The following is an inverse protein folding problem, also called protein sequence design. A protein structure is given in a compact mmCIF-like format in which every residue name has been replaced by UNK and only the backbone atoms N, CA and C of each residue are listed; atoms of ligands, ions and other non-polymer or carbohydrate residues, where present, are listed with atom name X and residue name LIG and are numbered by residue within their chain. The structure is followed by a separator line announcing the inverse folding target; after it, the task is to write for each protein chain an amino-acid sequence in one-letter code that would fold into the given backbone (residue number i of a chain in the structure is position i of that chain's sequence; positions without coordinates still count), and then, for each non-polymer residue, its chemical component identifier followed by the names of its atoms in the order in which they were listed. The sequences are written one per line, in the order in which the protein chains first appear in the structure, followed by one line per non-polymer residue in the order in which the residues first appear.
data_IF_090431892298
#
_entry.id   IF_090431892298
#
_cell.length_a   1.000
_cell.length_b   1.000
_cell.length_c   1.000
_cell.angle_alpha   90.00
_cell.angle_beta   90.00
_cell.angle_gamma   90.00
#
_symmetry.space_group_name_H-M   'P 1'
#
loop_
_entity.id
_entity.type
_entity.pdbx_description
1 polymer ?
#
# COMPACT_ATOMS: atom_id res chain seq x y z
N UNK A 1 -33.11 -17.56 -3.68
CA UNK A 1 -32.11 -18.15 -3.95
C UNK A 1 -30.63 -17.42 -3.47
N UNK A 2 -30.55 -15.98 -3.67
CA UNK A 2 -29.50 -15.25 -3.06
C UNK A 2 -29.42 -15.41 -1.73
N UNK A 3 -30.54 -15.30 -0.63
CA UNK A 3 -30.15 -15.69 0.61
C UNK A 3 -29.73 -16.81 1.09
N UNK A 4 -30.30 -18.07 0.95
CA UNK A 4 -29.37 -19.49 0.38
C UNK A 4 -27.93 -19.28 0.61
N UNK A 5 -27.34 -18.74 -0.73
CA UNK A 5 -26.10 -18.26 -1.37
C UNK A 5 -25.33 -17.67 -0.30
N UNK A 6 -26.07 -16.37 0.24
CA UNK A 6 -25.34 -15.77 1.35
C UNK A 6 -24.68 -16.55 2.41
N UNK A 7 -26.03 -17.74 3.32
CA UNK A 7 -26.29 -17.97 4.38
C UNK A 7 -24.63 -19.16 4.25
N UNK A 8 -24.92 -19.76 3.27
CA UNK A 8 -23.48 -20.86 2.59
C UNK A 8 -22.17 -20.64 2.47
N UNK A 9 -21.89 -18.99 1.90
CA UNK A 9 -20.91 -18.54 1.85
C UNK A 9 -20.13 -17.74 2.94
N UNK A 10 -21.02 -17.55 4.00
CA UNK A 10 -20.69 -17.00 5.35
C UNK A 10 -20.37 -18.09 6.18
N UNK A 11 -21.02 -18.92 5.97
CA UNK A 11 -20.66 -20.39 7.24
C UNK A 11 -19.55 -20.78 6.41
N UNK A 12 -18.79 -21.00 5.13
CA UNK A 12 -17.23 -21.75 4.64
C UNK A 12 -16.69 -20.79 4.45
N UNK A 13 -16.78 -19.47 4.46
CA UNK A 13 -15.92 -18.48 4.16
C UNK A 13 -15.31 -18.37 2.94
N UNK A 14 -16.78 -18.71 1.85
CA UNK A 14 -16.15 -18.48 0.62
C UNK A 14 -16.48 -17.61 0.17
N UNK A 15 -15.98 -16.63 -0.98
CA UNK A 15 -16.24 -15.64 -1.90
C UNK A 15 -16.66 -16.38 -3.34
N UNK A 16 -17.69 -15.75 -4.09
CA UNK A 16 -18.25 -16.22 -5.48
C UNK A 16 -17.36 -15.53 -6.16
N UNK A 17 -16.45 -16.02 -6.97
CA UNK A 17 -15.82 -15.44 -8.14
C UNK A 17 -17.06 -15.10 -9.35
N UNK A 18 -16.80 -14.32 -10.00
CA UNK A 18 -18.14 -13.92 -11.51
C UNK A 18 -17.46 -13.69 -12.43
N UNK A 19 -17.40 -13.67 -13.95
CA UNK A 19 -17.52 -12.46 -15.05
C UNK A 19 -18.75 -12.03 -14.88
N UNK A 20 -18.47 -10.60 -14.61
CA UNK A 20 -18.81 -9.32 -14.30
C UNK A 20 -19.28 -7.90 -15.63
N UNK A 21 -20.27 -8.05 -16.31
CA UNK A 21 -20.68 -7.43 -17.91
C UNK A 21 -21.41 -6.39 -17.43
N UNK A 22 -21.32 -4.94 -17.07
CA UNK A 22 -21.86 -4.08 -16.54
C UNK A 22 -23.11 -3.55 -17.47
N UNK A 23 -22.43 -3.27 -19.02
CA UNK A 23 -23.88 -3.27 -20.45
C UNK A 23 -22.88 -3.68 -21.36
N UNK A 24 -23.66 -3.70 -22.44
CA UNK A 24 -23.38 -4.57 -23.78
C UNK A 24 -22.17 -4.06 -24.39
N UNK A 25 -21.59 -4.38 -25.04
CA UNK A 25 -19.88 -4.73 -25.96
C UNK A 25 -19.06 -3.67 -24.39
N UNK A 26 -19.02 -4.04 -23.52
CA UNK A 26 -18.02 -3.34 -22.68
C UNK A 26 -17.02 -5.00 -21.99
N UNK A 27 -16.12 -4.70 -22.22
CA UNK A 27 -14.92 -6.03 -21.80
C UNK A 27 -15.47 -6.44 -20.37
N UNK A 28 -15.70 -8.00 -20.27
CA UNK A 28 -16.17 -8.22 -18.68
C UNK A 28 -14.81 -7.82 -17.71
N UNK A 29 -15.13 -7.74 -16.35
CA UNK A 29 -14.04 -8.06 -15.57
C UNK A 29 -14.53 -9.27 -14.41
N UNK A 30 -13.01 -9.75 -13.91
CA UNK A 30 -13.80 -10.23 -12.54
C UNK A 30 -13.79 -9.81 -11.47
N UNK A 31 -14.91 -10.30 -10.61
CA UNK A 31 -14.98 -9.64 -9.40
C UNK A 31 -15.31 -10.80 -8.32
N UNK A 32 -14.96 -10.70 -6.86
CA UNK A 32 -15.31 -11.26 -6.22
C UNK A 32 -16.22 -10.90 -5.48
N UNK A 33 -17.22 -11.76 -5.20
CA UNK A 33 -18.54 -11.55 -4.27
C UNK A 33 -18.75 -12.13 -2.95
N UNK A 34 -18.39 -10.65 -2.11
CA UNK A 34 -17.94 -11.13 -0.65
C UNK A 34 -19.15 -10.85 0.30
N UNK A 35 -19.65 -11.84 0.94
CA UNK A 35 -20.78 -12.19 1.63
C UNK A 35 -20.72 -10.98 2.73
N UNK A 36 -21.44 -10.26 3.01
CA UNK A 36 -21.65 -9.29 3.95
C UNK A 36 -22.76 -9.83 4.60
N UNK A 37 -22.71 -10.06 6.10
CA UNK A 37 -23.84 -9.73 7.26
C UNK A 37 -24.00 -9.12 7.44
N UNK A 38 -25.58 -8.91 8.14
CA UNK A 38 -26.47 -7.51 8.28
C UNK A 38 -25.16 -6.98 9.63
N UNK A 39 -25.18 -5.86 10.04
CA UNK A 39 -24.91 -4.95 11.26
C UNK A 39 -25.56 -3.83 10.93
N UNK A 40 -26.15 -4.01 12.46
CA UNK A 40 -27.57 -2.30 13.23
C UNK A 40 -26.43 -2.27 14.50
N UNK A 41 -26.35 -1.10 14.30
CA UNK A 41 -25.52 -0.47 15.36
C UNK A 41 -26.60 -0.24 16.54
N UNK A 42 -26.03 0.48 17.80
CA UNK A 42 -26.76 0.63 19.02
C UNK A 42 -28.39 1.26 18.96
N UNK A 43 -28.29 2.15 18.03
CA UNK A 43 -29.47 2.63 17.75
C UNK A 43 -30.40 2.19 16.87
N UNK A 44 -30.31 0.98 16.06
CA UNK A 44 -30.78 -0.03 15.51
C UNK A 44 -30.85 0.58 14.26
N UNK A 45 -29.85 1.47 13.81
CA UNK A 45 -29.52 2.13 12.06
C UNK A 45 -28.44 0.87 11.69
N UNK A 46 -28.93 0.53 9.95
CA UNK A 46 -28.18 -0.66 9.58
C UNK A 46 -26.93 0.20 9.19
N UNK A 47 -25.97 -0.29 9.69
CA UNK A 47 -24.61 -0.13 9.28
C UNK A 47 -23.86 -0.38 8.35
N UNK A 48 -24.00 -1.76 8.27
CA UNK A 48 -23.58 -2.93 7.18
C UNK A 48 -24.73 -3.40 6.34
N UNK A 49 -25.26 -3.25 5.56
CA UNK A 49 -26.32 -4.30 4.79
C UNK A 49 -26.15 -5.71 4.30
N UNK A 50 -27.21 -6.19 4.45
CA UNK A 50 -27.18 -7.85 4.30
C UNK A 50 -26.77 -7.98 2.33
N UNK A 51 -25.76 -8.86 2.15
CA UNK A 51 -25.85 -8.91 0.78
C UNK A 51 -24.47 -9.60 0.48
N UNK A 52 -24.03 -8.85 -1.06
CA UNK A 52 -22.58 -9.32 -1.47
C UNK A 52 -22.26 -8.23 -1.49
N UNK A 53 -20.51 -7.72 -1.10
CA UNK A 53 -19.77 -6.67 -1.51
C UNK A 53 -19.40 -7.14 -3.11
N UNK A 54 -19.25 -6.62 -4.07
CA UNK A 54 -18.87 -6.34 -5.62
C UNK A 54 -17.41 -5.97 -5.11
N UNK A 55 -16.47 -7.05 -5.17
CA UNK A 55 -15.05 -6.48 -5.34
C UNK A 55 -14.17 -7.12 -6.49
N UNK A 56 -13.91 -5.71 -7.32
CA UNK A 56 -13.11 -5.91 -8.60
C UNK A 56 -11.63 -6.18 -8.02
N UNK A 57 -11.45 -7.43 -9.40
CA UNK A 57 -10.55 -8.12 -8.98
C UNK A 57 -9.54 -7.45 -10.28
N UNK A 58 -8.30 -7.18 -10.15
CA UNK A 58 -7.07 -6.45 -10.95
C UNK A 58 -6.46 -7.30 -11.79
N UNK A 59 -6.32 -7.15 -13.04
CA UNK A 59 -6.03 -7.74 -14.41
C UNK A 59 -4.15 -7.78 -14.21
N UNK A 60 -4.04 -8.75 -14.49
CA UNK A 60 -2.21 -8.49 -14.81
C UNK A 60 -2.05 -7.31 -15.37
N UNK A 61 -2.47 -6.62 -16.17
CA UNK A 61 -1.76 -4.92 -16.32
C UNK A 61 -1.85 -4.29 -15.88
N UNK A 62 -3.01 -4.09 -14.37
CA UNK A 62 -2.93 -3.30 -13.57
C UNK A 62 -2.19 -3.19 -12.61
N UNK A 63 -1.03 -4.55 -12.39
CA UNK A 63 -0.24 -4.90 -11.16
C UNK A 63 1.17 -3.91 -11.69
N UNK A 64 1.32 -2.93 -10.77
CA UNK A 64 2.65 -2.18 -11.70
C UNK A 64 3.66 -2.98 -10.74
N UNK A 65 5.08 -3.54 -11.43
CA UNK A 65 6.11 -3.81 -10.66
C UNK A 65 6.74 -2.85 -10.18
N UNK A 66 6.84 -3.02 -8.64
CA UNK A 66 7.78 -2.47 -7.53
C UNK A 66 9.08 -2.53 -7.76
N UNK A 67 10.45 -1.70 -7.65
CA UNK A 67 11.48 -2.18 -7.70
C UNK A 67 11.58 -2.92 -5.82
N UNK A 68 11.85 -4.13 -5.84
CA UNK A 68 12.52 -4.46 -4.12
C UNK A 68 13.65 -3.70 -4.16
N UNK A 69 13.75 -3.04 -2.72
CA UNK A 69 15.09 -2.87 -2.12
C UNK A 69 15.49 -4.16 -0.91
N UNK A 70 16.49 -4.24 -0.82
CA UNK A 70 16.71 -5.00 0.22
C UNK A 70 16.19 -5.05 1.43
N UNK A 71 15.43 -5.91 1.85
CA UNK A 71 14.39 -5.88 3.27
C UNK A 71 15.43 -5.53 4.29
N UNK A 72 15.29 -4.05 5.32
CA UNK A 72 15.92 -4.54 6.47
C UNK A 72 14.96 -4.22 7.28
N UNK A 73 15.57 -5.27 8.48
CA UNK A 73 14.17 -5.21 9.20
C UNK A 73 15.02 -4.59 10.79
N UNK A 74 13.74 -4.11 11.38
CA UNK A 74 13.62 -3.20 12.84
C UNK A 74 14.34 -4.37 13.88
N UNK A 75 14.88 -3.68 14.93
CA UNK A 75 14.80 -4.15 15.88
C UNK A 75 13.82 -4.20 17.18
N UNK A 76 13.67 -5.33 17.73
CA UNK A 76 12.03 -5.55 18.42
C UNK A 76 11.89 -3.94 19.42
N UNK A 77 12.96 -3.56 19.46
CA UNK A 77 13.05 -2.08 20.41
C UNK A 77 12.53 -0.72 20.02
N UNK A 78 13.16 -0.98 18.59
CA UNK A 78 12.42 0.12 17.42
C UNK A 78 10.74 -0.19 17.34
N UNK A 79 10.81 -1.29 17.27
CA UNK A 79 9.07 -1.92 16.53
C UNK A 79 8.18 -1.43 18.55
N UNK A 80 8.75 -1.72 19.24
CA UNK A 80 8.05 -1.50 20.72
C UNK A 80 7.60 0.21 20.72
N UNK A 81 8.63 1.25 20.33
CA UNK A 81 8.72 2.91 20.29
C UNK A 81 7.72 2.58 19.54
N UNK A 82 7.41 2.32 18.32
CA UNK A 82 6.02 2.49 17.25
C UNK A 82 4.84 1.86 17.78
N UNK A 83 5.01 0.97 18.38
CA UNK A 83 3.86 0.43 18.98
C UNK A 83 3.27 1.74 19.98
N UNK A 84 3.99 2.18 21.06
CA UNK A 84 3.68 3.14 21.72
C UNK A 84 3.16 4.01 21.13
N UNK A 85 3.55 4.33 20.32
CA UNK A 85 3.43 6.04 19.19
C UNK A 85 1.85 5.50 18.58
N UNK A 86 1.84 4.74 17.98
CA UNK A 86 0.07 3.60 17.38
C UNK A 86 -0.52 4.22 18.90
N UNK A 87 -0.62 3.54 19.70
CA UNK A 87 -1.66 3.31 21.02
C UNK A 87 -1.99 4.85 21.33
N UNK A 88 -1.26 5.61 21.17
CA UNK A 88 -1.23 7.35 21.41
C UNK A 88 -2.23 7.88 20.55
N UNK A 89 -1.88 7.86 19.72
CA UNK A 89 -2.51 8.21 18.06
C UNK A 89 -3.37 7.50 17.76
N UNK A 90 -4.38 6.54 18.63
CA UNK A 90 -5.73 5.66 18.22
C UNK A 90 -6.70 6.59 18.28
N UNK A 91 -7.42 6.59 17.20
CA UNK A 91 -8.74 7.11 17.55
C UNK A 91 -9.42 6.02 16.46
N UNK A 92 -11.06 6.08 17.10
CA UNK A 92 -12.39 5.31 16.03
C UNK A 92 -12.17 5.82 15.00
N UNK A 93 -12.08 5.58 14.15
CA UNK A 93 -12.27 6.23 12.84
C UNK A 93 -13.84 5.52 12.49
N UNK A 94 -14.37 6.21 11.29
CA UNK A 94 -15.86 6.03 10.72
C UNK A 94 -16.12 6.95 9.34
N UNK A 95 -16.68 6.07 8.64
CA UNK A 95 -16.42 6.61 7.50
C UNK A 95 -17.19 8.42 6.85
N UNK A 96 -18.10 8.06 7.98
CA UNK A 96 -18.52 10.28 8.31
C UNK A 96 -18.05 10.42 8.71
N UNK A 97 -16.49 10.45 9.52
CA UNK A 97 -16.07 11.48 10.12
C UNK A 97 -15.29 12.67 9.29
N UNK A 98 -14.87 12.87 8.07
CA UNK A 98 -14.02 13.32 6.99
C UNK A 98 -14.83 14.01 5.90
N UNK A 99 -15.17 14.99 6.15
CA UNK A 99 -15.76 15.83 4.69
C UNK A 99 -14.44 16.07 4.10
N UNK A 100 -15.35 16.37 2.49
CA UNK A 100 -14.57 16.57 1.45
C UNK A 100 -14.72 18.16 1.32
N UNK A 101 -13.73 18.67 2.20
CA UNK A 101 -13.06 20.24 1.79
C UNK A 101 -12.96 21.12 0.66
N UNK A 102 -12.92 20.69 -0.57
CA UNK A 102 -13.18 20.96 -1.48
C UNK A 102 -14.99 21.39 -2.27
N UNK A 103 -15.34 20.11 -1.80
CA UNK A 103 -16.56 20.48 -2.22
C UNK A 103 -17.64 21.25 -1.06
N UNK A 104 -17.29 21.34 0.36
CA UNK A 104 -17.66 21.91 1.22
C UNK A 104 -17.55 23.33 0.70
N UNK A 105 -16.24 24.20 0.46
CA UNK A 105 -15.98 25.11 -0.22
C UNK A 105 -16.66 25.74 -1.33
N UNK A 106 -16.67 25.01 -2.18
CA UNK A 106 -17.63 24.49 -3.73
C UNK A 106 -19.17 25.66 -2.85
N UNK A 107 -19.76 24.39 -2.38
CA UNK A 107 -21.09 24.53 -1.75
C UNK A 107 -21.26 25.89 -1.17
N UNK A 108 -20.53 26.48 0.12
CA UNK A 108 -20.35 27.57 0.93
C UNK A 108 -20.45 28.71 -0.28
N UNK A 109 -19.73 29.11 -1.53
CA UNK A 109 -19.25 29.83 -1.95
C UNK A 109 -20.58 30.23 -3.04
N UNK A 110 -21.64 28.81 -3.21
CA UNK A 110 -22.72 29.28 -3.97
C UNK A 110 -23.86 29.69 -3.01
N UNK A 111 -23.58 29.46 -1.67
CA UNK A 111 -24.31 29.54 -0.93
C UNK A 111 -24.96 31.03 -0.55
N UNK A 112 -23.31 31.83 -0.35
CA UNK A 112 -23.03 33.08 -0.31
C UNK A 112 -23.29 34.16 -1.71
N UNK A 113 -23.54 33.64 -3.21
CA UNK A 113 -23.64 34.32 -3.77
C UNK A 113 -25.44 33.55 -4.12
N UNK A 114 -25.68 32.91 -3.67
CA UNK A 114 -27.13 32.43 -3.96
C UNK A 114 -28.11 34.06 -2.30
N UNK A 115 -27.58 33.82 -1.64
CA UNK A 115 -28.18 34.73 -0.31
C UNK A 115 -27.30 36.04 -0.62
N UNK A 116 -27.06 36.41 -1.52
CA UNK A 116 -25.77 37.61 -1.95
C UNK A 116 -25.11 38.09 -0.68
N UNK A 117 -24.00 37.50 0.28
CA UNK A 117 -23.59 37.48 1.32
C UNK A 117 -22.39 38.24 0.57
N UNK A 118 -21.68 39.25 1.72
CA UNK A 118 -20.42 39.52 1.07
C UNK A 118 -19.16 39.27 1.06
N UNK A 119 -18.50 37.95 1.95
CA UNK A 119 -18.16 37.04 1.60
C UNK A 119 -18.54 35.58 1.91
N UNK A 120 -18.20 34.24 1.33
CA UNK A 120 -18.32 33.23 1.98
C UNK A 120 -17.84 32.71 2.87
N UNK A 121 -18.46 31.55 3.61
CA UNK A 121 -17.72 30.96 4.51
C UNK A 121 -16.64 30.07 4.09
N UNK A 122 -15.25 30.00 5.33
CA UNK A 122 -14.26 29.04 5.10
C UNK A 122 -14.62 27.63 5.25
N UNK A 123 -14.64 26.59 4.53
CA UNK A 123 -14.23 25.12 4.95
C UNK A 123 -13.39 25.18 6.14
N UNK A 124 -13.72 24.32 6.81
CA UNK A 124 -12.65 23.70 7.98
C UNK A 124 -12.32 22.68 7.01
N UNK A 125 -11.24 22.60 7.15
CA UNK A 125 -9.76 21.43 6.52
C UNK A 125 -9.80 20.53 7.65
N UNK A 126 -10.87 19.39 7.60
CA UNK A 126 -10.84 18.16 8.68
C UNK A 126 -10.05 16.90 8.54
N UNK A 127 -9.62 17.24 6.68
CA UNK A 127 -8.73 16.18 6.62
C UNK A 127 -6.84 16.29 6.95
N UNK A 128 -6.81 17.89 7.48
CA UNK A 128 -5.36 18.08 7.98
C UNK A 128 -5.43 17.64 9.22
N UNK A 129 -4.01 16.82 9.70
CA UNK A 129 -4.11 16.45 11.03
C UNK A 129 -3.95 18.10 11.91
N UNK A 130 -4.32 17.45 12.87
CA UNK A 130 -4.14 18.86 14.26
C UNK A 130 -2.66 18.08 14.63
N UNK A 131 -1.37 18.82 14.23
CA UNK A 131 -0.20 18.28 14.61
C UNK A 131 -0.19 18.68 16.10
N UNK A 132 -0.93 20.20 16.89
CA UNK A 132 -0.39 20.48 17.91
C UNK A 132 -0.98 19.86 19.08
N UNK A 133 -2.14 19.06 18.72
CA UNK A 133 -2.93 18.29 19.46
C UNK A 133 -2.07 16.30 19.42
N UNK A 134 -1.74 16.27 18.19
CA UNK A 134 -0.84 15.23 18.10
C UNK A 134 0.66 15.20 19.08
N UNK A 135 1.61 16.40 18.66
CA UNK A 135 2.63 16.60 19.60
C UNK A 135 2.34 16.78 21.32
N UNK A 136 1.32 17.19 21.36
CA UNK A 136 0.72 17.30 22.84
C UNK A 136 0.34 15.84 23.53
N UNK A 137 -0.03 14.79 22.70
CA UNK A 137 -0.19 13.86 22.95
C UNK A 137 0.66 12.72 23.33
N UNK A 138 1.73 12.92 22.05
CA UNK A 138 3.01 12.15 22.19
C UNK A 138 3.80 12.17 23.15
N UNK A 139 4.13 13.84 23.37
CA UNK A 139 5.34 14.25 24.34
C UNK A 139 6.72 13.84 23.62
N UNK A 140 7.44 14.93 24.11
CA UNK A 140 8.30 15.04 23.17
C UNK A 140 9.85 13.55 23.66
N UNK A 141 9.56 13.19 25.11
CA UNK A 141 10.32 11.96 25.33
C UNK A 141 10.13 10.39 24.72
N UNK A 142 8.85 10.23 24.07
CA UNK A 142 8.87 9.38 23.13
C UNK A 142 9.29 9.16 21.74
N UNK A 143 9.06 10.75 20.80
CA UNK A 143 9.64 11.07 19.53
C UNK A 143 10.76 11.25 19.92
N UNK A 144 11.56 12.02 20.49
CA UNK A 144 12.99 11.82 20.59
C UNK A 144 13.70 10.81 20.63
N UNK A 145 12.89 9.70 21.37
CA UNK A 145 13.92 8.43 22.03
C UNK A 145 14.06 7.75 20.56
N UNK A 146 12.39 7.81 20.02
CA UNK A 146 12.56 6.82 18.97
C UNK A 146 13.25 7.67 17.71
N UNK A 147 13.57 8.63 17.46
CA UNK A 147 14.81 9.86 16.95
C UNK A 147 16.19 8.93 17.06
N UNK A 148 16.81 9.22 18.41
CA UNK A 148 17.87 8.42 18.70
C UNK A 148 17.91 6.97 18.19
N UNK A 149 17.06 5.96 18.08
CA UNK A 149 16.79 4.81 18.01
C UNK A 149 17.10 4.29 16.54
N UNK A 150 16.46 5.23 15.17
CA UNK A 150 16.74 4.86 14.20
C UNK A 150 17.79 6.16 13.39
N UNK A 151 17.45 7.44 13.28
CA UNK A 151 18.57 8.30 13.03
C UNK A 151 19.75 8.13 13.90
N UNK A 152 20.91 8.22 13.19
CA UNK A 152 22.29 8.59 13.24
C UNK A 152 22.62 10.33 13.78
N UNK A 153 23.48 10.20 14.31
CA UNK A 153 23.51 11.89 14.88
C UNK A 153 23.73 12.81 13.37
N UNK A 154 24.52 12.43 12.37
CA UNK A 154 24.37 13.43 11.83
C UNK A 154 23.63 13.02 10.30
N UNK A 155 22.31 12.38 10.36
CA UNK A 155 21.20 12.14 9.43
C UNK A 155 20.46 13.82 9.08
N UNK A 156 20.55 13.83 7.96
CA UNK A 156 19.81 14.90 7.63
C UNK A 156 18.16 14.54 6.90
N UNK A 157 17.28 14.25 8.03
CA UNK A 157 16.34 14.09 7.58
C UNK A 157 15.09 14.89 6.56
N UNK A 158 15.77 15.94 6.11
CA UNK A 158 15.48 17.11 5.07
C UNK A 158 16.53 17.21 4.10
N UNK A 159 17.58 16.47 4.25
CA UNK A 159 18.63 16.53 2.99
C UNK A 159 17.75 15.54 1.86
N UNK A 160 17.66 16.36 0.56
CA UNK A 160 17.31 16.05 -0.46
C UNK A 160 18.40 14.51 -0.73
N UNK A 161 17.54 13.04 -0.94
CA UNK A 161 18.47 12.09 -1.53
C UNK A 161 18.69 12.61 -2.67
N UNK A 162 19.84 12.92 -3.36
CA UNK A 162 20.33 13.22 -4.12
C UNK A 162 20.15 11.66 -5.19
N UNK A 163 19.40 12.04 -5.95
CA UNK A 163 19.17 10.77 -6.95
C UNK A 163 20.08 10.23 -6.85
N UNK A 164 20.17 8.44 -6.78
CA UNK A 164 20.66 7.76 -6.80
C UNK A 164 20.05 7.45 -8.12
N UNK A 165 21.51 7.79 -9.26
CA UNK A 165 21.48 7.90 -10.43
C UNK A 165 21.63 6.31 -11.11
N UNK A 166 20.45 5.83 -11.28
CA UNK A 166 19.85 4.75 -12.22
C UNK A 166 20.41 4.82 -13.26
N UNK A 167 21.69 4.24 -13.02
CA UNK A 167 22.48 3.99 -14.80
C UNK A 167 21.40 3.90 -15.61
N UNK A 168 21.17 4.07 -16.41
CA UNK A 168 20.60 4.58 -17.44
C UNK A 168 21.31 4.12 -18.66
N UNK A 169 21.98 2.78 -18.41
CA UNK A 169 23.19 2.68 -19.99
C UNK A 169 22.37 1.83 -20.74
N UNK A 170 22.18 3.11 -21.62
CA UNK A 170 22.15 2.99 -22.91
C UNK A 170 23.19 2.16 -23.75
N UNK A 171 22.50 1.03 -24.10
CA UNK A 171 23.10 0.47 -25.32
C UNK A 171 24.27 0.72 -25.69
N UNK A 172 25.48 0.01 -25.39
CA UNK A 172 26.79 -0.20 -26.34
C UNK A 172 27.14 -1.55 -25.81
N UNK A 173 27.29 -2.14 -27.34
CA UNK A 173 27.67 -3.30 -27.12
C UNK A 173 29.37 -3.84 -26.89
N UNK A 174 29.62 -3.68 -25.49
CA UNK A 174 30.81 -4.59 -25.43
C UNK A 174 30.44 -5.87 -24.66
N UNK A 175 30.66 -6.84 -25.19
CA UNK A 175 30.41 -8.69 -24.96
C UNK A 175 30.57 -8.33 -23.28
N UNK A 176 29.51 -9.47 -22.70
CA UNK A 176 29.56 -9.49 -21.08
C UNK A 176 30.00 -10.24 -20.71
N UNK A 177 31.20 -9.70 -19.60
CA UNK A 177 32.25 -9.98 -18.82
C UNK A 177 31.09 -11.17 -17.91
N UNK A 178 30.51 -11.64 -18.34
CA UNK A 178 29.99 -12.33 -17.66
C UNK A 178 30.68 -13.41 -16.10
N UNK A 179 30.51 -12.23 -14.83
CA UNK A 179 31.10 -12.91 -13.70
C UNK A 179 29.76 -13.87 -12.92
N UNK A 180 29.98 -14.83 -12.86
CA UNK A 180 29.41 -16.09 -12.38
C UNK A 180 29.54 -16.38 -11.07
N UNK A 181 28.28 -15.77 -10.33
CA UNK A 181 28.31 -15.84 -8.99
C UNK A 181 28.19 -17.00 -8.21
N UNK A 182 28.38 -17.35 -6.74
CA UNK A 182 28.46 -19.26 -6.29
C UNK A 182 26.81 -18.75 -6.15
N UNK A 183 25.72 -18.17 -6.39
CA UNK A 183 24.24 -17.92 -6.04
C UNK A 183 23.92 -18.35 -7.58
N UNK A 184 24.23 -18.12 -8.72
CA UNK A 184 24.02 -18.06 -10.00
C UNK A 184 23.97 -19.58 -10.25
N UNK A 185 25.95 -20.04 -9.76
CA UNK A 185 25.84 -21.66 -10.14
C UNK A 185 25.05 -22.97 -9.07
N UNK A 186 24.56 -22.12 -8.15
CA UNK A 186 24.12 -22.78 -7.05
C UNK A 186 22.74 -23.20 -7.62
N UNK A 187 22.05 -22.40 -8.59
CA UNK A 187 21.21 -22.33 -8.97
C UNK A 187 20.82 -22.92 -10.19
N UNK A 188 21.76 -23.20 -10.95
CA UNK A 188 22.06 -23.36 -12.45
C UNK A 188 21.69 -25.40 -12.01
N UNK A 189 22.14 -25.47 -10.82
CA UNK A 189 23.24 -26.52 -10.23
C UNK A 189 21.63 -27.04 -9.82
N UNK A 190 21.02 -26.69 -9.04
CA UNK A 190 19.49 -27.15 -8.36
C UNK A 190 18.61 -27.26 -9.86
N UNK A 191 18.60 -26.41 -10.86
CA UNK A 191 17.44 -26.33 -11.81
C UNK A 191 18.48 -27.28 -12.89
N UNK A 192 19.13 -28.56 -12.88
CA UNK A 192 19.85 -29.18 -13.72
C UNK A 192 20.20 -28.83 -15.00
N UNK A 193 20.33 -27.72 -15.09
CA UNK A 193 21.17 -26.62 -16.26
C UNK A 193 21.81 -26.83 -16.67
N UNK A 194 23.29 -26.95 -15.67
CA UNK A 194 24.55 -27.52 -15.72
C UNK A 194 25.42 -27.71 -16.89
N UNK A 195 24.39 -28.98 -17.44
CA UNK A 195 25.15 -29.72 -18.28
C UNK A 195 24.71 -28.98 -19.73
N UNK A 196 24.37 -27.71 -19.63
CA UNK A 196 23.91 -27.03 -20.92
C UNK A 196 25.13 -26.05 -21.40
N UNK A 197 25.96 -25.61 -20.15
CA UNK A 197 26.93 -24.46 -20.33
C UNK A 197 28.05 -25.37 -21.42
N UNK A 198 28.45 -24.13 -21.61
CA UNK A 198 29.46 -24.46 -23.05
C UNK A 198 30.86 -24.20 -22.27
N UNK A 199 31.73 -24.95 -22.74
CA UNK A 199 33.04 -25.43 -22.46
C UNK A 199 33.80 -23.81 -21.89
N UNK A 200 33.84 -23.14 -22.74
CA UNK A 200 34.53 -21.79 -22.17
C UNK A 200 33.22 -20.79 -20.92
N UNK A 201 32.29 -21.17 -20.84
CA UNK A 201 31.50 -20.69 -19.58
C UNK A 201 32.49 -21.50 -18.59
N UNK A 202 32.43 -22.35 -18.55
CA UNK A 202 32.37 -23.49 -17.38
C UNK A 202 33.92 -23.28 -16.72
N UNK A 203 34.89 -22.82 -17.78
CA UNK A 203 36.13 -22.40 -17.88
C UNK A 203 36.05 -21.13 -17.21
N UNK A 204 35.48 -20.27 -17.33
CA UNK A 204 35.39 -19.20 -16.62
C UNK A 204 34.70 -18.89 -15.28
N UNK A 205 33.78 -19.76 -15.19
CA UNK A 205 33.38 -20.02 -13.98
C UNK A 205 34.36 -20.77 -12.81
N UNK A 206 34.98 -22.09 -13.73
CA UNK A 206 36.12 -22.63 -12.65
C UNK A 206 37.37 -21.48 -12.36
N UNK A 207 37.95 -20.91 -13.27
CA UNK A 207 38.45 -19.45 -13.08
C UNK A 207 38.15 -17.83 -11.78
N UNK A 208 36.77 -18.22 -11.90
CA UNK A 208 35.93 -16.87 -10.85
C UNK A 208 36.14 -17.97 -9.45
N UNK A 209 36.36 -18.74 -9.45
CA UNK A 209 36.85 -19.40 -8.12
C UNK A 209 37.75 -19.89 -7.24
N UNK A 210 38.71 -19.80 -8.45
CA UNK A 210 40.27 -19.97 -7.77
C UNK A 210 41.16 -19.38 -7.82
#
# INVERSE_FOLDING_TARGET
MSGALLIKCLEKEVTALCRYTLCRNIPPCFVALVPLEEELDDQKIQVTPAGFQLVFLCYADNKGKVPFTKKVMATPEQVDKVKAIVQKLQFKYRSDSFENSVLQQHSRNLEALALDLMEPEQAVGLTLPEVEAMNKRLGSPLVDKFKELLYPPDYNPEGKVSNIKHHNEGFRNKRPKVEYSEEKLKNHISNGTLGKFTVPMLKEACWGMG
#
